data_IF_859824382126
#
_entry.id   IF_859824382126
#
_cell.length_a   1.000
_cell.length_b   1.000
_cell.length_c   1.000
_cell.angle_alpha   90.00
_cell.angle_beta   90.00
_cell.angle_gamma   90.00
#
_symmetry.space_group_name_H-M   'P 1'
#
loop_
_entity.id
_entity.type
_entity.pdbx_description
1 polymer ?
#
# COMPACT_ATOMS: atom_id res chain seq x y z
N UNK A 1 62.16 15.10 -3.47
CA UNK A 1 60.80 15.39 -3.34
C UNK A 1 59.69 15.48 -4.34
N UNK A 2 58.92 14.61 -3.92
CA UNK A 2 57.74 14.10 -5.26
C UNK A 2 56.50 14.56 -4.50
N UNK A 3 55.99 15.43 -4.72
CA UNK A 3 54.79 15.97 -4.54
C UNK A 3 53.56 14.60 -5.27
N UNK A 4 52.87 14.06 -4.60
CA UNK A 4 52.04 13.10 -4.97
C UNK A 4 50.97 14.07 -4.90
N UNK A 5 50.46 14.36 -6.25
CA UNK A 5 48.99 14.93 -6.07
C UNK A 5 47.76 14.26 -5.90
N UNK A 6 47.14 13.83 -4.64
CA UNK A 6 46.04 13.05 -4.42
C UNK A 6 44.67 14.19 -5.10
N UNK A 7 44.53 13.39 -6.67
CA UNK A 7 43.19 14.30 -7.35
C UNK A 7 42.13 13.58 -6.29
N UNK A 8 41.34 13.98 -5.66
CA UNK A 8 40.14 13.69 -5.59
C UNK A 8 39.29 14.00 -6.75
N UNK A 9 38.78 12.63 -7.31
CA UNK A 9 37.66 12.79 -8.20
C UNK A 9 36.78 13.45 -7.23
N UNK A 10 36.03 14.44 -7.53
CA UNK A 10 34.61 14.83 -7.37
C UNK A 10 34.05 14.40 -8.60
N UNK A 11 33.52 13.40 -8.28
CA UNK A 11 32.13 12.70 -9.10
C UNK A 11 31.29 14.02 -9.57
N UNK A 12 31.06 14.25 -10.89
CA UNK A 12 30.01 15.06 -11.57
C UNK A 12 29.05 14.65 -10.58
N UNK A 13 28.43 15.65 -10.03
CA UNK A 13 26.76 15.49 -9.66
C UNK A 13 26.29 16.09 -11.16
N UNK A 14 25.20 14.39 -10.72
CA UNK A 14 24.26 14.49 -12.15
C UNK A 14 23.65 15.73 -12.02
N UNK A 15 23.62 16.65 -13.25
CA UNK A 15 22.56 17.78 -13.28
C UNK A 15 21.06 17.09 -13.77
N UNK A 16 19.61 17.44 -13.15
CA UNK A 16 18.77 17.37 -13.61
C UNK A 16 17.57 17.65 -12.72
N UNK A 17 16.38 17.29 -13.14
CA UNK A 17 15.40 17.04 -12.27
C UNK A 17 14.27 15.90 -12.77
N UNK A 18 13.65 15.16 -11.67
CA UNK A 18 12.95 14.08 -11.90
C UNK A 18 11.15 14.51 -11.21
N UNK A 19 10.32 14.24 -11.61
CA UNK A 19 9.11 14.81 -11.20
C UNK A 19 8.74 12.94 -10.25
N UNK A 20 8.36 13.17 -9.36
CA UNK A 20 7.91 12.04 -8.39
C UNK A 20 6.46 11.97 -8.10
N UNK A 21 5.61 11.41 -8.16
CA UNK A 21 3.73 11.07 -8.02
C UNK A 21 3.81 10.15 -7.55
N UNK A 22 3.36 10.37 -6.20
CA UNK A 22 3.19 9.27 -4.81
C UNK A 22 2.15 9.96 -3.87
N UNK A 23 1.72 8.97 -3.23
CA UNK A 23 0.25 9.11 -2.29
C UNK A 23 0.87 10.19 -0.96
N UNK A 24 0.05 10.64 -0.49
CA UNK A 24 0.24 11.63 0.68
C UNK A 24 0.73 10.85 1.87
N UNK A 25 1.80 11.20 2.50
CA UNK A 25 2.70 10.75 3.55
C UNK A 25 3.36 9.95 3.45
N UNK A 26 3.49 9.49 2.39
CA UNK A 26 4.22 8.10 1.52
C UNK A 26 5.51 8.01 1.04
N UNK A 27 6.67 8.80 1.96
CA UNK A 27 7.64 9.01 1.77
C UNK A 27 8.07 9.99 2.61
N UNK A 28 9.59 9.87 4.01
CA UNK A 28 9.94 10.87 4.31
C UNK A 28 10.73 11.18 3.58
N UNK A 29 10.54 12.52 4.23
CA UNK A 29 11.25 13.99 3.18
C UNK A 29 12.52 13.76 3.59
N UNK A 30 12.86 13.57 4.42
CA UNK A 30 14.67 13.06 4.64
C UNK A 30 15.55 12.37 3.83
N UNK A 31 14.79 11.72 3.32
CA UNK A 31 15.26 10.87 2.17
C UNK A 31 15.64 11.15 0.79
N UNK A 32 14.15 12.20 0.56
CA UNK A 32 14.49 12.86 -0.97
C UNK A 32 15.42 13.66 -0.73
N UNK A 33 15.65 14.29 0.50
CA UNK A 33 16.81 15.40 0.80
C UNK A 33 18.49 14.81 0.79
N UNK A 34 18.22 13.36 1.45
CA UNK A 34 19.48 12.92 0.84
C UNK A 34 19.80 12.21 -0.41
N UNK A 35 18.86 12.03 -1.44
CA UNK A 35 18.82 12.08 -2.38
C UNK A 35 19.15 12.71 -3.26
N UNK A 36 18.89 14.09 -3.20
CA UNK A 36 19.20 15.31 -3.70
C UNK A 36 20.73 15.75 -3.35
N UNK A 37 21.07 15.46 -2.01
CA UNK A 37 22.41 15.72 -1.71
C UNK A 37 23.47 15.07 -2.39
N UNK A 38 23.07 13.64 -2.27
CA UNK A 38 24.11 12.61 -2.70
C UNK A 38 23.90 12.76 -4.54
N UNK A 39 23.20 12.88 -4.74
CA UNK A 39 23.23 12.90 -6.56
C UNK A 39 23.22 14.13 -7.66
N UNK A 40 22.98 15.28 -6.75
CA UNK A 40 22.66 16.52 -7.07
C UNK A 40 20.87 16.57 -8.32
N UNK A 41 20.17 15.14 -8.47
CA UNK A 41 19.34 15.22 -9.06
C UNK A 41 18.37 15.94 -8.09
N UNK A 42 17.40 16.97 -8.45
CA UNK A 42 16.85 18.02 -8.18
C UNK A 42 15.12 16.41 -8.11
N UNK A 43 14.59 16.91 -6.76
CA UNK A 43 12.97 16.02 -6.98
C UNK A 43 12.00 17.31 -6.79
N UNK A 44 11.04 17.08 -7.49
CA UNK A 44 9.72 17.82 -7.97
C UNK A 44 8.92 16.38 -7.31
N UNK A 45 8.47 16.68 -6.10
CA UNK A 45 7.24 16.32 -5.55
C UNK A 45 5.81 16.18 -5.68
N UNK A 46 4.86 15.57 -6.08
CA UNK A 46 3.52 15.81 -6.51
C UNK A 46 2.94 14.97 -5.77
N UNK A 47 1.50 14.44 -5.74
CA UNK A 47 0.45 13.82 -4.79
C UNK A 47 -0.93 13.30 -5.38
N UNK A 48 -1.36 12.07 -4.97
CA UNK A 48 -2.03 11.84 -5.57
C UNK A 48 -3.26 10.99 -4.16
N UNK A 49 -4.37 10.94 -4.41
CA UNK A 49 -5.21 10.28 -3.26
C UNK A 49 -5.39 8.88 -3.79
N UNK A 50 -5.97 8.25 -5.00
CA UNK A 50 -6.32 7.60 -5.25
C UNK A 50 -5.90 7.01 -6.37
N UNK A 51 -5.50 5.68 -6.83
CA UNK A 51 -5.10 4.78 -7.89
C UNK A 51 -5.85 5.33 -9.47
N UNK A 52 -7.01 5.69 -8.93
CA UNK A 52 -7.83 6.32 -10.09
C UNK A 52 -7.14 7.59 -10.36
N UNK A 53 -7.52 8.02 -9.70
CA UNK A 53 -6.66 10.00 -9.80
C UNK A 53 -5.60 9.46 -10.86
N UNK A 54 -5.00 9.23 -10.21
CA UNK A 54 -3.16 9.05 -10.40
C UNK A 54 -2.67 8.24 -12.18
N UNK A 55 -3.86 7.41 -12.14
CA UNK A 55 -4.21 6.54 -13.54
C UNK A 55 -5.16 7.78 -14.59
N UNK A 56 -5.88 8.59 -13.91
CA UNK A 56 -6.62 9.09 -15.12
C UNK A 56 -5.58 10.55 -15.74
N UNK A 57 -4.69 10.99 -14.65
CA UNK A 57 -3.38 11.86 -15.05
C UNK A 57 -2.79 11.43 -16.29
N UNK A 58 -2.08 10.15 -16.16
CA UNK A 58 -1.59 9.75 -16.13
C UNK A 58 -2.11 9.25 -17.96
N UNK A 59 -2.89 8.50 -17.88
CA UNK A 59 -3.92 8.42 -19.14
C UNK A 59 -4.50 9.20 -20.25
N UNK A 60 -4.72 10.90 -19.69
CA UNK A 60 -4.86 12.05 -20.48
C UNK A 60 -3.28 13.16 -21.01
N UNK A 61 -2.57 11.98 -20.23
CA UNK A 61 -1.30 12.88 -20.93
C UNK A 61 -0.79 13.97 -20.50
N UNK A 62 -1.78 14.28 -18.71
CA UNK A 62 -1.43 15.26 -17.76
C UNK A 62 -0.56 15.28 -16.98
N UNK A 63 0.25 16.36 -17.28
CA UNK A 63 1.69 16.19 -16.24
C UNK A 63 3.03 15.05 -16.42
N UNK A 64 4.40 15.76 -16.36
CA UNK A 64 5.38 14.69 -16.96
C UNK A 64 5.69 14.40 -15.21
N UNK A 65 5.65 12.89 -15.54
CA UNK A 65 5.78 12.27 -14.26
C UNK A 65 7.00 11.25 -14.36
N UNK A 66 7.65 10.72 -13.70
CA UNK A 66 9.03 10.40 -13.36
C UNK A 66 9.12 8.82 -12.87
N UNK A 67 8.69 9.55 -11.60
CA UNK A 67 8.34 7.97 -10.73
C UNK A 67 7.09 7.89 -10.39
N UNK A 68 6.11 6.61 -10.09
CA UNK A 68 4.99 6.57 -9.92
C UNK A 68 5.04 5.43 -8.84
N UNK A 69 4.06 5.69 -7.84
CA UNK A 69 4.01 5.04 -6.75
C UNK A 69 2.40 4.08 -6.65
N UNK A 70 2.14 3.12 -8.03
CA UNK A 70 1.17 2.44 -8.00
C UNK A 70 0.75 1.09 -6.72
N UNK A 71 -0.96 0.65 -6.93
CA UNK A 71 -0.67 -0.07 -6.39
C UNK A 71 -0.93 -1.33 -6.92
N UNK A 72 -0.55 -2.77 -6.95
CA UNK A 72 -0.22 -4.15 -7.60
C UNK A 72 -1.30 -3.99 -8.61
N UNK A 73 -2.73 -3.90 -8.48
CA UNK A 73 -3.74 -4.07 -9.26
C UNK A 73 -3.84 -2.91 -10.38
N UNK A 74 -3.36 -2.16 -10.49
CA UNK A 74 -3.00 -0.91 -11.54
C UNK A 74 -1.87 -0.97 -12.23
N UNK A 75 -0.93 -1.56 -11.38
CA UNK A 75 0.40 -1.85 -12.36
C UNK A 75 0.01 -2.84 -13.17
N UNK A 76 -0.41 -4.23 -12.85
CA UNK A 76 -1.53 -5.27 -13.83
C UNK A 76 -1.65 -4.37 -14.92
N UNK A 77 -2.78 -3.23 -14.44
CA UNK A 77 -3.49 -2.70 -15.62
C UNK A 77 -2.37 -1.96 -16.59
N UNK A 78 -1.87 -1.12 -15.86
CA UNK A 78 -0.88 -0.32 -16.60
C UNK A 78 0.48 -1.47 -17.15
N UNK A 79 0.61 -2.48 -17.23
CA UNK A 79 1.64 -3.40 -18.23
C UNK A 79 0.58 -3.78 -19.32
N UNK A 80 -0.86 -4.59 -18.95
CA UNK A 80 -1.19 -4.75 -19.93
C UNK A 80 -1.79 -3.41 -21.07
N UNK A 81 -1.87 -2.34 -20.88
CA UNK A 81 -2.16 -0.89 -21.13
C UNK A 81 -1.21 -0.60 -22.17
N UNK A 82 0.42 -1.06 -22.15
CA UNK A 82 1.55 -0.72 -22.41
C UNK A 82 1.58 0.82 -22.00
N UNK A 83 1.16 1.02 -20.42
CA UNK A 83 1.61 2.50 -19.95
C UNK A 83 2.96 2.84 -19.43
N UNK A 84 3.60 1.44 -18.55
CA UNK A 84 5.02 1.83 -17.95
C UNK A 84 6.32 1.18 -19.42
N UNK A 85 7.00 2.03 -18.78
CA UNK A 85 8.52 1.50 -19.49
C UNK A 85 9.16 0.30 -18.55
N UNK A 86 10.07 -0.41 -19.28
CA UNK A 86 10.72 -2.04 -18.68
C UNK A 86 12.04 -0.88 -18.27
N UNK A 87 12.09 -1.52 -16.60
CA UNK A 87 12.95 -0.74 -16.26
C UNK A 87 14.56 -2.01 -16.50
N UNK A 88 15.25 -1.17 -16.56
CA UNK A 88 17.00 -1.72 -16.66
C UNK A 88 17.29 -2.36 -15.77
N UNK A 89 17.49 -3.36 -15.16
CA UNK A 89 17.99 -4.27 -13.67
C UNK A 89 19.81 -3.64 -13.37
N UNK A 90 20.12 -3.63 -14.68
CA UNK A 90 21.41 -3.37 -14.62
C UNK A 90 22.26 -2.12 -13.91
N UNK A 91 21.19 -1.40 -14.10
CA UNK A 91 21.23 -0.25 -12.99
C UNK A 91 19.90 0.16 -11.76
N UNK A 92 19.41 -1.19 -11.80
CA UNK A 92 18.95 -1.06 -10.44
C UNK A 92 19.54 -2.13 -8.88
N UNK A 93 20.57 -2.18 -8.92
CA UNK A 93 21.54 -3.38 -8.76
C UNK A 93 20.95 -3.20 -6.81
N UNK A 94 20.78 -2.58 -6.28
CA UNK A 94 20.09 -2.74 -5.12
C UNK A 94 18.35 -3.41 -4.90
N UNK A 95 17.96 -3.32 -6.12
CA UNK A 95 16.18 -3.93 -6.22
C UNK A 95 16.73 -5.41 -5.94
N UNK A 96 17.99 -6.03 -5.88
CA UNK A 96 18.38 -7.57 -5.92
C UNK A 96 18.17 -7.86 -4.30
N UNK A 97 17.49 -6.56 -3.23
CA UNK A 97 17.53 -6.85 -2.01
C UNK A 97 16.31 -6.45 -1.64
N UNK A 98 15.16 -6.86 -2.62
CA UNK A 98 13.89 -7.29 -2.67
C UNK A 98 13.82 -8.90 -2.55
N UNK A 99 13.42 -9.07 -1.33
CA UNK A 99 12.39 -10.04 -0.75
C UNK A 99 12.23 -11.00 -1.44
N UNK A 100 12.02 -12.64 -1.95
CA UNK A 100 12.66 -13.31 -3.17
C UNK A 100 10.52 -13.44 -3.21
N UNK A 101 10.17 -13.25 -2.74
CA UNK A 101 8.47 -14.06 -2.86
C UNK A 101 7.45 -12.44 -3.49
N UNK A 102 8.31 -11.65 -3.50
CA UNK A 102 8.40 -9.52 -4.06
C UNK A 102 8.92 -9.40 -5.16
N UNK A 103 9.79 -10.56 -5.83
CA UNK A 103 10.59 -9.79 -6.66
C UNK A 103 9.87 -10.44 -8.09
N UNK A 104 8.65 -11.33 -8.61
CA UNK A 104 7.91 -11.66 -8.97
C UNK A 104 6.69 -11.37 -9.24
N UNK A 105 5.88 -10.92 -8.99
CA UNK A 105 4.65 -10.90 -7.76
C UNK A 105 3.60 -11.15 -9.07
N UNK A 106 2.71 -11.41 -8.71
CA UNK A 106 1.85 -11.76 -10.18
C UNK A 106 0.86 -10.82 -11.21
N UNK A 107 0.91 -9.71 -10.38
CA UNK A 107 0.80 -8.75 -10.76
C UNK A 107 1.74 -7.82 -11.98
N UNK A 108 3.39 -7.82 -11.91
CA UNK A 108 4.57 -8.09 -12.66
C UNK A 108 5.14 -9.20 -12.79
N UNK A 109 5.38 -10.27 -13.00
CA UNK A 109 5.22 -11.81 -13.40
C UNK A 109 7.00 -11.86 -13.93
N UNK A 110 6.98 -11.25 -14.34
CA UNK A 110 8.18 -11.28 -15.44
C UNK A 110 9.48 -10.15 -14.24
N UNK A 111 8.67 -9.69 -13.36
CA UNK A 111 9.61 -7.90 -12.95
C UNK A 111 9.93 -7.27 -13.49
N UNK A 112 9.56 -7.16 -14.41
CA UNK A 112 10.47 -5.96 -15.74
C UNK A 112 9.67 -4.50 -15.37
N UNK A 113 8.89 -4.03 -14.62
CA UNK A 113 8.00 -2.76 -14.78
C UNK A 113 8.02 -2.25 -13.55
N UNK A 114 8.05 -2.89 -12.24
CA UNK A 114 8.11 -2.16 -10.71
C UNK A 114 9.08 -2.64 -9.88
N UNK A 115 9.24 -1.86 -8.94
CA UNK A 115 10.12 -2.25 -7.76
C UNK A 115 9.06 -2.68 -6.85
N UNK A 116 8.60 -3.31 -6.03
CA UNK A 116 7.96 -2.86 -4.88
C UNK A 116 8.80 -1.98 -3.89
N UNK A 117 7.81 -1.41 -3.15
CA UNK A 117 8.10 -0.13 -2.37
C UNK A 117 7.61 -0.41 -0.52
N UNK A 118 6.11 -0.54 -0.47
CA UNK A 118 5.76 -0.87 0.52
C UNK A 118 4.56 -1.65 0.59
N UNK A 119 4.31 -2.51 1.51
CA UNK A 119 3.62 -3.93 1.96
C UNK A 119 2.05 -3.96 2.95
N UNK A 120 1.50 -4.34 2.70
CA UNK A 120 0.73 -4.45 3.79
C UNK A 120 -0.67 -4.96 4.08
N UNK A 121 -1.40 -5.25 4.74
CA UNK A 121 -2.08 -6.18 4.79
C UNK A 121 -3.60 -4.88 5.20
N UNK A 122 -5.14 -5.47 4.86
CA UNK A 122 -6.13 -5.28 5.37
C UNK A 122 -6.54 -5.61 7.00
N UNK A 123 -7.12 -5.09 7.72
CA UNK A 123 -7.42 -6.12 8.98
C UNK A 123 -8.41 -4.70 9.91
N UNK A 124 -8.92 -5.44 11.05
CA UNK A 124 -9.52 -4.99 12.12
C UNK A 124 -8.79 -4.26 13.07
N UNK A 125 -8.94 -3.20 13.38
CA UNK A 125 -8.42 -2.65 14.45
C UNK A 125 -9.48 -2.59 15.16
N UNK A 126 -8.83 -3.03 16.79
CA UNK A 126 -10.18 -3.35 17.50
C UNK A 126 -9.81 -2.35 18.65
N UNK A 127 -10.61 -1.91 19.95
CA UNK A 127 -10.18 -1.65 21.34
C UNK A 127 -10.71 -2.35 22.24
N UNK A 128 -9.26 -3.05 23.06
CA UNK A 128 -9.73 -4.23 23.53
C UNK A 128 -10.85 -3.67 25.40
N UNK A 129 -10.45 -3.01 25.32
CA UNK A 129 -11.54 -2.32 26.30
C UNK A 129 -12.88 -2.12 25.77
N UNK A 130 -13.67 -2.05 24.73
CA UNK A 130 -14.80 -1.76 24.60
C UNK A 130 -15.12 -2.81 24.03
N UNK A 131 -14.03 -3.90 23.08
CA UNK A 131 -14.62 -5.31 22.79
C UNK A 131 -14.28 -6.23 23.58
N UNK A 132 -14.83 -6.99 24.21
CA UNK A 132 -13.81 -8.42 25.19
C UNK A 132 -13.69 -9.56 24.39
N UNK A 133 -12.90 -9.70 24.60
CA UNK A 133 -12.11 -11.17 24.06
C UNK A 133 -12.07 -10.99 22.65
N UNK A 134 -10.56 -11.77 22.78
CA UNK A 134 -10.02 -12.42 21.14
C UNK A 134 -11.28 -11.84 20.09
N UNK A 135 -10.46 -10.97 19.31
CA UNK A 135 -11.43 -11.05 17.50
C UNK A 135 -10.39 -11.27 16.45
N UNK A 136 -11.16 -12.61 16.09
CA UNK A 136 -10.52 -13.51 14.70
C UNK A 136 -11.02 -13.51 13.63
N UNK A 137 -12.15 -12.30 13.49
CA UNK A 137 -13.47 -13.27 12.29
C UNK A 137 -13.66 -11.53 12.06
N UNK A 138 -14.54 -11.28 10.70
CA UNK A 138 -14.49 -10.01 9.93
C UNK A 138 -16.49 -10.03 10.82
N UNK A 139 -16.95 -11.42 11.23
CA UNK A 139 -18.33 -11.72 11.97
C UNK A 139 -18.79 -9.77 13.01
N UNK A 140 -17.97 -9.59 13.75
CA UNK A 140 -18.14 -8.10 14.43
C UNK A 140 -18.60 -7.32 13.78
N UNK A 141 -18.06 -7.15 12.30
CA UNK A 141 -18.53 -5.49 11.39
C UNK A 141 -19.93 -5.74 11.14
N UNK A 142 -20.64 -7.11 11.31
CA UNK A 142 -21.87 -7.47 10.51
C UNK A 142 -22.24 -7.74 11.87
N UNK A 143 -22.52 -7.77 12.93
CA UNK A 143 -23.47 -8.27 13.91
C UNK A 143 -24.18 -7.10 14.53
N UNK A 144 -25.89 -7.11 14.32
CA UNK A 144 -26.82 -6.11 14.67
C UNK A 144 -26.43 -5.74 15.98
N UNK A 145 -25.44 -6.34 16.97
CA UNK A 145 -25.58 -6.09 17.93
C UNK A 145 -24.28 -5.03 18.63
N UNK A 146 -23.93 -4.59 17.68
CA UNK A 146 -22.42 -3.85 17.36
C UNK A 146 -23.29 -2.26 16.81
N UNK A 147 -24.28 -1.93 17.33
CA UNK A 147 -24.48 -0.30 16.77
C UNK A 147 -23.72 0.80 16.62
N UNK A 148 -23.53 1.04 15.57
CA UNK A 148 -22.19 2.85 15.78
C UNK A 148 -21.13 2.49 16.07
N UNK A 149 -20.58 1.30 15.68
CA UNK A 149 -19.13 0.50 16.53
C UNK A 149 -18.29 0.63 15.35
N UNK A 150 -18.34 0.35 14.00
CA UNK A 150 -17.51 0.36 13.25
C UNK A 150 -17.56 1.55 12.43
N UNK A 151 -16.06 1.90 11.93
CA UNK A 151 -15.65 2.98 10.82
C UNK A 151 -15.36 1.87 9.93
N UNK A 152 -16.16 1.80 8.53
CA UNK A 152 -15.17 1.56 7.62
C UNK A 152 -14.42 1.95 6.61
N UNK A 153 -13.28 1.26 5.78
CA UNK A 153 -12.79 1.83 4.68
C UNK A 153 -13.42 2.67 3.85
N UNK A 154 -13.34 4.06 3.45
CA UNK A 154 -14.32 4.67 1.96
C UNK A 154 -13.39 4.18 1.13
N UNK A 155 -12.63 3.09 0.93
CA UNK A 155 -12.47 2.01 -0.32
C UNK A 155 -13.56 1.14 -0.85
N UNK A 156 -13.46 1.14 -2.43
CA UNK A 156 -14.48 0.18 -2.74
C UNK A 156 -14.18 -1.32 -3.14
N UNK A 157 -12.90 -1.05 -3.53
CA UNK A 157 -12.01 -2.31 -3.43
C UNK A 157 -12.27 -3.58 -1.84
N UNK A 158 -11.54 -2.51 -0.94
CA UNK A 158 -11.30 -3.42 0.36
C UNK A 158 -13.06 -3.40 0.76
N UNK A 159 -13.88 -2.33 1.03
CA UNK A 159 -15.02 -2.42 1.88
C UNK A 159 -16.02 -3.67 1.34
N UNK A 160 -16.24 -3.87 -0.38
CA UNK A 160 -16.84 -4.75 -0.75
C UNK A 160 -15.96 -6.32 -1.07
N UNK A 161 -14.88 -6.02 -1.02
CA UNK A 161 -13.67 -7.38 -0.61
C UNK A 161 -13.84 -8.24 0.44
N UNK A 162 -13.95 -7.15 1.83
CA UNK A 162 -13.68 -8.16 2.79
C UNK A 162 -15.28 -8.40 3.23
N UNK A 163 -16.33 -7.83 2.35
CA UNK A 163 -17.82 -8.84 2.50
C UNK A 163 -18.20 -10.08 2.13
N UNK A 164 -17.02 -9.84 0.35
CA UNK A 164 -16.72 -11.11 -0.64
C UNK A 164 -16.09 -12.14 0.08
N UNK A 165 -14.97 -12.05 0.97
CA UNK A 165 -14.30 -12.79 1.95
C UNK A 165 -15.20 -13.66 3.14
N UNK A 166 -16.00 -12.65 3.61
CA UNK A 166 -16.88 -12.98 4.78
C UNK A 166 -17.80 -13.94 4.59
N UNK A 167 -18.04 -13.53 3.05
CA UNK A 167 -19.15 -15.25 2.33
C UNK A 167 -18.40 -15.98 2.09
N UNK A 168 -16.97 -16.56 1.95
CA UNK A 168 -16.33 -17.56 1.11
C UNK A 168 -16.28 -17.09 0.06
N UNK A 169 -15.85 -16.39 -0.87
CA UNK A 169 -15.71 -15.53 -2.37
C UNK A 169 -14.58 -14.48 -2.39
N UNK A 170 -14.04 -15.13 -3.71
CA UNK A 170 -12.95 -14.11 -3.84
C UNK A 170 -12.81 -12.83 -4.03
N UNK A 171 -12.22 -11.81 -3.52
CA UNK A 171 -12.24 -10.33 -3.71
C UNK A 171 -11.90 -9.82 -5.22
N UNK A 172 -12.01 -10.70 -5.78
CA UNK A 172 -11.62 -10.12 -7.97
C UNK A 172 -12.58 -11.11 -8.34
N UNK A 173 -13.85 -11.69 -7.53
CA UNK A 173 -15.01 -11.83 -8.17
C UNK A 173 -15.39 -11.35 -9.07
N UNK A 174 -16.22 -11.34 -10.45
CA UNK A 174 -16.67 -11.06 -11.77
C UNK A 174 -18.22 -11.62 -11.19
N UNK A 175 -18.57 -12.53 -10.19
CA UNK A 175 -19.79 -13.51 -10.26
C UNK A 175 -20.52 -12.72 -9.82
N UNK A 176 -21.74 -12.37 -9.91
CA UNK A 176 -23.05 -11.02 -10.39
C UNK A 176 -23.75 -11.67 -8.37
N UNK A 177 -23.88 -13.26 -8.52
CA UNK A 177 -24.64 -13.51 -7.69
C UNK A 177 -23.64 -13.59 -6.35
N UNK A 178 -22.56 -13.26 -6.44
CA UNK A 178 -21.62 -13.52 -5.07
C UNK A 178 -21.60 -11.53 -5.06
N UNK A 179 -21.62 -10.95 -5.80
CA UNK A 179 -21.92 -9.28 -5.90
C UNK A 179 -22.58 -8.88 -5.25
N UNK A 180 -23.79 -9.71 -6.06
CA UNK A 180 -24.79 -9.02 -5.00
C UNK A 180 -25.50 -9.55 -3.61
N UNK A 181 -24.96 -10.75 -2.75
CA UNK A 181 -24.98 -11.23 -1.73
C UNK A 181 -24.07 -10.10 -1.24
N UNK A 182 -22.36 -9.92 -1.41
CA UNK A 182 -21.70 -8.80 -0.97
C UNK A 182 -22.28 -7.56 -0.73
N UNK A 183 -23.00 -7.22 -1.50
CA UNK A 183 -23.96 -5.94 -1.58
C UNK A 183 -24.82 -5.84 -0.86
N UNK A 184 -26.02 -7.20 -0.63
CA UNK A 184 -26.96 -6.92 0.30
C UNK A 184 -26.31 -6.97 1.81
N UNK A 185 -25.19 -7.70 2.16
CA UNK A 185 -24.28 -7.82 3.43
C UNK A 185 -24.36 -6.34 4.09
N UNK A 186 -23.80 -5.22 2.69
CA UNK A 186 -23.23 -3.73 3.50
C UNK A 186 -24.51 -2.99 3.61
N UNK A 187 -25.07 -3.73 2.32
CA UNK A 187 -26.60 -2.63 3.04
C UNK A 187 -27.90 -2.77 3.80
N UNK A 188 -27.09 -4.15 4.42
CA UNK A 188 -27.69 -4.44 5.52
C UNK A 188 -26.88 -3.95 6.70
N UNK A 189 -25.83 -4.27 6.95
CA UNK A 189 -24.77 -3.28 7.98
C UNK A 189 -25.03 -1.98 7.75
N UNK A 190 -25.32 -1.46 6.92
CA UNK A 190 -25.59 0.16 7.17
C UNK A 190 -27.14 -0.03 7.95
N UNK A 191 -28.15 -0.37 7.22
CA UNK A 191 -29.46 -0.80 7.73
C UNK A 191 -29.69 -1.05 9.22
N UNK A 192 -28.81 -1.83 9.88
CA UNK A 192 -29.09 -2.12 11.44
C UNK A 192 -27.55 -1.27 11.97
N UNK A 193 -27.92 -0.23 11.48
CA UNK A 193 -27.22 1.02 11.92
C UNK A 193 -25.75 0.71 12.93
N UNK A 194 -25.14 -0.29 12.43
CA UNK A 194 -23.53 -0.83 12.54
C UNK A 194 -22.40 0.26 12.04
N UNK A 195 -22.30 0.67 10.82
CA UNK A 195 -21.56 1.54 10.47
C UNK A 195 -21.68 3.21 11.01
N UNK A 196 -20.39 3.37 11.34
CA UNK A 196 -20.42 5.10 11.90
C UNK A 196 -19.86 5.90 11.49
N UNK A 197 -19.05 5.76 10.59
CA UNK A 197 -18.79 6.63 9.47
C UNK A 197 -17.66 5.44 8.33
N UNK A 198 -17.55 6.10 6.77
CA UNK A 198 -16.71 5.83 5.92
C UNK A 198 -15.32 6.90 6.26
N UNK A 199 -14.19 6.51 6.10
CA UNK A 199 -13.28 6.67 6.66
C UNK A 199 -11.82 6.21 5.82
N UNK A 200 -11.03 7.45 5.66
CA UNK A 200 -9.37 6.92 5.19
C UNK A 200 -8.19 7.33 6.35
N UNK A 201 -7.62 8.56 6.03
CA UNK A 201 -6.83 8.90 7.26
C UNK A 201 -7.31 9.52 8.17
N UNK A 202 -8.19 9.88 8.59
CA UNK A 202 -8.56 10.24 9.94
C UNK A 202 -9.45 9.14 10.99
N UNK A 203 -9.01 7.69 10.33
CA UNK A 203 -9.80 6.39 11.20
C UNK A 203 -8.67 6.47 12.14
N UNK A 204 -7.14 6.04 11.96
CA UNK A 204 -6.09 6.26 13.04
C UNK A 204 -6.52 7.00 14.29
N UNK A 205 -6.51 8.83 14.27
CA UNK A 205 -7.23 9.35 15.29
C UNK A 205 -8.19 9.00 16.04
N UNK A 206 -9.14 9.00 15.03
CA UNK A 206 -10.53 8.39 15.71
C UNK A 206 -10.30 7.28 16.51
N UNK A 207 -9.43 6.40 16.16
CA UNK A 207 -9.42 5.06 17.45
C UNK A 207 -8.66 5.17 18.12
N UNK A 208 -7.35 5.91 18.30
CA UNK A 208 -6.70 6.66 19.36
C UNK A 208 -7.63 7.40 20.37
N UNK A 209 -8.31 8.07 19.91
CA UNK A 209 -9.50 8.96 20.95
C UNK A 209 -10.71 7.98 21.38
N UNK A 210 -10.66 6.92 20.99
CA UNK A 210 -11.84 6.16 21.55
C UNK A 210 -12.92 6.25 21.04
N UNK A 211 -13.13 6.61 19.83
CA UNK A 211 -14.66 7.25 19.29
C UNK A 211 -15.13 5.90 18.63
N UNK A 212 -14.60 4.71 18.67
CA UNK A 212 -15.76 3.48 18.02
C UNK A 212 -14.89 2.23 18.50
N UNK A 213 -15.18 1.09 19.05
CA UNK A 213 -14.70 -0.37 19.14
C UNK A 213 -13.81 -0.14 18.11
N UNK A 214 -14.05 -0.62 16.87
CA UNK A 214 -13.44 -1.54 15.68
C UNK A 214 -13.54 -0.54 14.84
N UNK A 215 -12.42 -0.50 14.07
CA UNK A 215 -12.20 0.46 12.38
C UNK A 215 -11.37 -1.19 11.29
N UNK A 216 -12.33 -0.95 10.18
CA UNK A 216 -11.75 -1.23 9.05
C UNK A 216 -10.14 -0.75 8.60
N UNK A 217 -9.03 -1.44 8.63
CA UNK A 217 -8.01 -0.33 8.24
C UNK A 217 -6.89 -0.88 7.92
N UNK A 218 -6.03 -0.12 7.04
CA UNK A 218 -4.45 -0.68 6.60
C UNK A 218 -3.69 -1.17 8.20
N UNK A 219 -2.57 -2.12 7.85
CA UNK A 219 -2.07 -2.63 8.81
C UNK A 219 -0.82 -1.27 9.23
N UNK A 220 -0.18 -0.05 8.28
CA UNK A 220 0.23 1.01 8.47
C UNK A 220 -0.60 1.74 9.70
N UNK A 221 -1.53 2.21 9.47
CA UNK A 221 -2.27 3.02 9.84
C UNK A 221 -2.62 2.51 11.56
N UNK A 222 -2.79 0.97 11.51
CA UNK A 222 -3.05 0.13 12.88
C UNK A 222 -1.64 0.62 13.34
N UNK A 223 -0.94 0.26 12.94
CA UNK A 223 0.50 0.16 13.73
C UNK A 223 1.11 1.28 14.20
N UNK A 224 0.58 2.93 13.47
CA UNK A 224 0.56 3.88 13.85
C UNK A 224 -0.68 4.05 15.36
N UNK A 225 -1.77 3.78 15.26
CA UNK A 225 -2.59 3.58 16.04
C UNK A 225 -2.09 3.04 17.50
N UNK A 226 -2.23 2.44 17.29
CA UNK A 226 -1.39 0.85 18.63
C UNK A 226 -0.11 1.65 18.92
N UNK A 227 0.48 2.68 18.66
CA UNK A 227 1.87 2.86 18.95
C UNK A 227 1.56 3.99 19.93
N UNK A 228 0.06 4.01 19.67
CA UNK A 228 -0.38 5.31 20.48
C UNK A 228 -1.56 5.53 21.48
N UNK A 229 -1.80 3.80 21.57
CA UNK A 229 -2.78 3.41 22.60
C UNK A 229 -2.32 1.98 22.38
N UNK A 230 -2.40 1.33 23.72
CA UNK A 230 -2.03 0.35 24.39
C UNK A 230 -3.29 -0.80 24.11
N UNK A 231 -4.52 0.10 24.18
CA UNK A 231 -6.09 -0.73 24.15
C UNK A 231 -6.50 -1.17 22.50
N UNK A 232 -5.15 -0.71 21.77
CA UNK A 232 -5.65 -0.89 20.28
C UNK A 232 -4.95 -2.48 20.09
N UNK A 233 -5.79 -2.73 19.21
CA UNK A 233 -5.10 -4.28 18.45
C UNK A 233 -5.42 -4.59 17.02
N UNK A 234 -4.32 -5.27 16.04
CA UNK A 234 -5.34 -5.20 15.27
C UNK A 234 -4.74 -7.07 14.69
N UNK A 235 -6.04 -7.59 14.02
CA UNK A 235 -6.10 -8.56 13.33
C UNK A 235 -5.89 -8.60 11.55
N UNK A 236 -6.05 -9.81 11.46
CA UNK A 236 -6.09 -10.59 9.49
C UNK A 236 -7.15 -11.20 9.90
N UNK A 237 -8.09 -11.36 9.65
CA UNK A 237 -9.37 -12.01 10.10
C UNK A 237 -8.98 -13.45 9.45
N UNK A 238 -9.50 -14.57 9.87
CA UNK A 238 -9.43 -16.05 9.52
C UNK A 238 -10.01 -15.85 7.96
N UNK A 239 -11.34 -15.62 7.68
CA UNK A 239 -11.74 -15.66 6.34
C UNK A 239 -10.90 -15.08 5.43
N UNK A 240 -9.91 -14.57 5.67
CA UNK A 240 -8.43 -13.77 4.75
C UNK A 240 -9.00 -12.20 4.70
N UNK A 241 -7.73 -11.62 4.05
CA UNK A 241 -8.71 -10.23 3.60
C UNK A 241 -7.58 -9.45 2.29
N UNK A 242 -7.08 -8.63 2.46
CA UNK A 242 -6.48 -8.04 0.98
C UNK A 242 -5.00 -8.22 1.13
N UNK A 243 -3.58 -8.53 0.86
CA UNK A 243 -2.67 -8.25 1.01
C UNK A 243 -2.27 -7.48 -0.36
N UNK A 244 -1.92 -6.51 -0.09
CA UNK A 244 -1.45 -5.10 -0.95
C UNK A 244 -0.06 -5.22 -1.30
N UNK A 245 1.10 -4.53 -2.35
CA UNK A 245 2.05 -3.85 -2.76
C UNK A 245 1.36 -2.60 -3.54
N UNK A 246 2.48 -1.86 -3.17
CA UNK A 246 3.10 -0.55 -3.97
C UNK A 246 4.07 -0.33 -4.32
N UNK A 247 4.29 -0.55 -5.67
CA UNK A 247 5.89 -0.43 -6.61
C UNK A 247 5.90 1.02 -7.39
N UNK A 248 7.42 0.80 -7.02
CA UNK A 248 7.87 2.16 -7.80
C UNK A 248 7.98 1.41 -9.64
N UNK A 249 7.25 2.60 -10.37
CA UNK A 249 7.62 2.29 -11.50
C UNK A 249 7.24 3.45 -12.87
N UNK A 250 7.72 3.47 -13.48
CA UNK A 250 8.17 4.65 -14.53
C UNK A 250 7.14 4.86 -15.32
N UNK A 251 6.16 5.64 -15.71
CA UNK A 251 5.63 5.89 -16.79
C UNK A 251 6.28 6.29 -17.91
N UNK A 252 5.35 5.40 -19.17
CA UNK A 252 5.62 5.68 -20.55
C UNK A 252 5.57 7.06 -21.26
N UNK A 253 6.79 7.43 -21.39
CA UNK A 253 7.34 8.40 -21.99
C UNK A 253 7.63 9.63 -21.33
N UNK A 254 8.46 8.81 -20.25
CA UNK A 254 9.23 9.58 -19.27
C UNK A 254 10.88 9.91 -19.47
N UNK A 255 10.88 11.29 -19.94
CA UNK A 255 12.31 12.06 -20.17
C UNK A 255 13.96 11.66 -19.81
N UNK A 256 13.13 10.97 -18.52
CA UNK A 256 14.29 11.31 -17.50
C UNK A 256 14.53 9.67 -17.02
N UNK A 257 14.06 8.64 -17.73
CA UNK A 257 14.02 7.46 -17.54
C UNK A 257 15.68 6.98 -16.45
N UNK A 258 16.84 7.38 -17.13
CA UNK A 258 17.84 7.43 -16.09
C UNK A 258 18.12 7.79 -14.89
N UNK A 259 17.58 8.58 -14.32
CA UNK A 259 17.38 9.42 -13.32
C UNK A 259 16.31 9.27 -12.42
N UNK A 260 15.69 8.56 -12.97
CA UNK A 260 14.30 8.16 -11.84
C UNK A 260 14.59 6.48 -11.65
N UNK A 261 15.55 5.66 -12.41
CA UNK A 261 16.18 4.31 -12.29
C UNK A 261 16.82 4.99 -11.49
N UNK A 262 17.78 5.79 -11.23
CA UNK A 262 18.42 6.21 -10.44
C UNK A 262 18.17 6.43 -8.71
N UNK A 263 16.32 6.91 -8.88
CA UNK A 263 15.72 7.44 -7.75
C UNK A 263 14.99 6.03 -7.19
N UNK A 264 15.17 5.45 -7.70
CA UNK A 264 14.49 3.70 -7.59
C UNK A 264 15.49 2.85 -6.85
N UNK A 265 16.98 2.68 -7.76
CA UNK A 265 17.50 2.55 -7.21
C UNK A 265 18.35 2.43 -5.76
N UNK A 266 18.16 4.09 -5.34
CA UNK A 266 18.41 4.94 -3.85
C UNK A 266 17.66 4.06 -3.06
N UNK A 267 16.09 4.19 -3.29
CA UNK A 267 14.77 4.09 -2.61
C UNK A 267 15.04 2.44 -2.27
N UNK A 268 15.85 1.45 -2.67
CA UNK A 268 16.10 0.20 -2.40
C UNK A 268 17.22 -0.06 -1.77
N UNK A 269 18.26 1.02 -0.98
CA UNK A 269 19.29 1.02 0.01
C UNK A 269 18.13 0.49 0.96
N UNK A 270 18.61 -0.30 1.43
CA UNK A 270 18.81 -1.01 3.36
C UNK A 270 18.14 0.09 4.24
N UNK A 271 19.60 1.01 4.51
CA UNK A 271 19.23 2.41 5.01
C UNK A 271 18.43 3.02 4.87
N UNK A 272 17.90 3.38 3.21
CA UNK A 272 17.02 4.55 2.99
C UNK A 272 15.79 3.95 3.06
N UNK A 273 15.43 2.42 2.81
CA UNK A 273 14.05 1.22 2.96
C UNK A 273 13.84 1.22 4.80
N UNK A 274 14.90 1.38 5.80
CA UNK A 274 14.42 1.20 7.14
C UNK A 274 14.05 3.16 7.41
N UNK A 275 14.80 3.76 6.72
CA UNK A 275 14.30 5.39 7.35
C UNK A 275 12.50 5.09 6.92
N UNK A 276 12.19 4.81 5.93
CA UNK A 276 10.86 5.05 5.31
C UNK A 276 9.77 3.93 5.61
N UNK A 277 10.26 2.72 6.08
CA UNK A 277 9.72 1.98 7.37
C UNK A 277 8.95 2.55 8.31
N UNK A 278 10.22 2.93 8.94
CA UNK A 278 10.28 3.79 10.23
C UNK A 278 8.84 4.64 10.53
N UNK A 279 9.20 5.70 8.74
CA UNK A 279 8.55 6.99 9.18
C UNK A 279 6.70 6.52 8.43
N UNK A 280 6.49 5.56 7.30
CA UNK A 280 5.30 5.03 7.20
C UNK A 280 4.75 4.52 7.64
N UNK A 281 5.12 3.66 8.72
CA UNK A 281 4.70 2.36 9.30
C UNK A 281 4.26 0.99 8.64
N UNK A 282 4.71 1.26 7.60
CA UNK A 282 4.39 -0.33 6.91
C UNK A 282 5.20 -1.25 6.25
N UNK A 283 5.17 -2.19 5.92
CA UNK A 283 5.89 -3.39 5.94
C UNK A 283 7.19 -3.44 4.20
N UNK A 284 8.50 -3.54 4.73
CA UNK A 284 9.04 -2.81 3.30
C UNK A 284 9.78 -4.01 2.88
N UNK A 285 9.70 -4.37 1.54
CA UNK A 285 10.36 -5.63 0.72
C UNK A 285 11.85 -6.12 0.36
N UNK A 286 12.46 -5.22 1.43
CA UNK A 286 13.78 -5.03 1.53
C UNK A 286 14.02 -6.16 2.32
N UNK A 287 14.96 -7.23 1.93
CA UNK A 287 15.40 -8.44 2.67
C UNK A 287 16.43 -8.23 3.59
N UNK A 288 17.47 -7.56 3.78
CA UNK A 288 18.49 -6.78 4.74
C UNK A 288 17.52 -5.94 5.77
N UNK A 289 16.94 -4.97 5.57
CA UNK A 289 15.69 -4.59 7.04
C UNK A 289 15.36 -4.99 7.48
N UNK A 290 14.81 -6.26 6.80
CA UNK A 290 14.04 -7.34 7.37
C UNK A 290 14.52 -8.36 8.63
N UNK A 291 15.70 -9.01 8.15
CA UNK A 291 16.59 -9.41 8.64
C UNK A 291 17.53 -8.97 9.64
N UNK A 292 17.52 -7.43 9.71
CA UNK A 292 18.28 -6.22 10.65
C UNK A 292 16.91 -6.28 11.81
N UNK A 293 15.81 -6.60 11.51
CA UNK A 293 14.83 -6.32 12.52
C UNK A 293 15.86 -6.62 14.10
N UNK A 294 14.60 -5.81 15.48
CA UNK A 294 14.87 -6.66 16.68
C UNK A 294 13.67 -7.96 16.52
N UNK A 295 14.28 -8.33 17.74
CA UNK A 295 12.71 -9.42 18.33
C UNK A 295 11.64 -8.80 18.11
N UNK A 296 11.34 -7.71 19.01
CA UNK A 296 10.02 -7.02 19.15
C UNK A 296 9.68 -7.15 17.68
N UNK A 297 10.34 -6.45 16.46
CA UNK A 297 9.44 -6.11 15.33
C UNK A 297 9.21 -7.46 14.59
N UNK A 298 10.40 -8.26 14.81
CA UNK A 298 10.23 -9.72 14.17
C UNK A 298 9.03 -10.13 14.69
N UNK A 299 8.59 -9.87 16.09
CA UNK A 299 7.04 -10.79 16.57
C UNK A 299 6.01 -9.53 16.12
N UNK A 300 6.00 -8.93 16.23
CA UNK A 300 4.78 -8.09 15.56
C UNK A 300 4.30 -8.15 14.75
N UNK A 301 3.43 -9.28 14.27
CA UNK A 301 2.44 -9.68 12.96
C UNK A 301 1.44 -8.81 12.63
N UNK A 302 1.53 -7.66 13.05
CA UNK A 302 1.04 -6.04 11.84
C UNK A 302 1.85 -5.88 11.06
N UNK A 303 3.12 -5.75 11.71
CA UNK A 303 4.20 -5.39 10.72
C UNK A 303 5.12 -6.84 9.66
N UNK A 304 5.14 -8.01 10.21
CA UNK A 304 5.35 -9.39 9.80
C UNK A 304 4.38 -10.65 9.82
N UNK A 305 3.43 -10.10 9.09
CA UNK A 305 2.13 -11.56 9.34
C UNK A 305 2.88 -12.58 8.94
N UNK A 306 2.25 -13.87 9.83
CA UNK A 306 2.69 -15.19 9.56
C UNK A 306 2.30 -15.42 8.05
N UNK A 307 2.83 -16.16 7.38
CA UNK A 307 2.95 -17.04 6.37
C UNK A 307 1.47 -17.74 6.34
N UNK A 308 0.96 -18.27 7.08
CA UNK A 308 -0.39 -18.90 7.07
C UNK A 308 -1.41 -17.45 7.39
N UNK A 309 -1.12 -16.47 7.66
CA UNK A 309 -1.83 -14.93 7.34
C UNK A 309 -1.85 -14.65 5.70
N UNK A 310 -0.43 -14.80 5.18
CA UNK A 310 -0.60 -14.19 3.82
C UNK A 310 -1.17 -15.53 2.88
N UNK A 311 -1.36 -16.68 3.72
CA UNK A 311 -2.09 -17.60 2.70
C UNK A 311 -3.14 -17.41 2.64
N UNK A 312 -3.63 -16.84 3.48
CA UNK A 312 -5.11 -16.95 3.36
C UNK A 312 -5.99 -15.26 2.86
N UNK A 313 -5.11 -14.28 2.57
CA UNK A 313 -4.94 -13.16 1.69
C UNK A 313 -4.99 -13.26 0.24
N UNK A 314 -5.33 -12.36 -0.15
CA UNK A 314 -5.74 -12.66 -2.03
C UNK A 314 -5.10 -10.79 -2.84
N UNK A 315 -4.08 -11.23 -3.54
CA UNK A 315 -3.87 -9.49 -4.09
C UNK A 315 -5.27 -8.72 -4.80
N UNK A 316 -5.42 -7.88 -4.85
CA UNK A 316 -6.20 -7.87 -5.73
C UNK A 316 -6.13 -8.08 -7.14
N UNK A 317 -6.36 -7.81 -7.96
CA UNK A 317 -6.11 -7.83 -9.77
C UNK A 317 -6.89 -6.94 -10.37
N UNK A 318 -6.42 -6.55 -11.89
CA UNK A 318 -7.32 -5.59 -12.72
C UNK A 318 -8.41 -6.52 -12.44
N UNK A 319 -9.60 -5.62 -12.66
CA UNK A 319 -11.12 -5.94 -12.56
C UNK A 319 -11.35 -4.62 -13.73
N UNK A 320 -10.81 -4.01 -14.13
CA UNK A 320 -11.01 -2.79 -15.05
C UNK A 320 -12.64 -3.69 -16.11
N UNK A 321 -12.71 -4.36 -16.55
CA UNK A 321 -13.11 -5.15 -17.29
C UNK A 321 -15.06 -5.08 -16.45
N UNK A 322 -14.57 -4.75 -14.93
CA UNK A 322 -16.03 -5.03 -14.30
C UNK A 322 -15.98 -4.18 -13.25
N UNK A 323 -15.19 -2.95 -13.34
CA UNK A 323 -15.29 -2.30 -12.69
C UNK A 323 -16.35 -1.35 -12.43
N UNK A 324 -17.07 -1.25 -13.51
CA UNK A 324 -18.61 -0.73 -13.63
C UNK A 324 -19.38 -1.05 -12.48
N UNK A 325 -19.30 -2.49 -12.24
CA UNK A 325 -20.35 -3.21 -11.68
C UNK A 325 -19.99 -3.05 -9.67
N UNK A 326 -18.71 -2.88 -9.69
CA UNK A 326 -18.54 -2.41 -8.53
C UNK A 326 -18.63 -1.12 -8.33
N UNK A 327 -18.44 -0.38 -8.97
CA UNK A 327 -18.95 1.67 -8.77
C UNK A 327 -19.97 1.57 -8.38
N UNK A 328 -21.11 0.27 -9.80
CA UNK A 328 -22.66 0.61 -8.70
C UNK A 328 -23.19 0.37 -7.51
N UNK A 329 -22.05 -0.73 -7.59
CA UNK A 329 -22.40 -1.65 -6.11
C UNK A 329 -22.19 -0.25 -5.30
N UNK A 330 -20.93 0.22 -4.94
CA UNK A 330 -20.87 1.17 -3.98
C UNK A 330 -21.67 2.58 -3.65
N UNK A 331 -21.99 3.01 -5.01
CA UNK A 331 -22.85 4.24 -5.14
C UNK A 331 -24.57 3.69 -4.16
N UNK A 332 -24.79 2.61 -4.67
CA UNK A 332 -26.21 1.67 -3.56
C UNK A 332 -25.67 1.96 -2.30
N UNK A 333 -24.84 1.26 -1.91
CA UNK A 333 -23.80 0.89 -0.65
C UNK A 333 -24.22 2.46 0.57
N UNK A 334 -23.49 3.69 -0.78
CA UNK A 334 -23.16 5.08 -0.24
C UNK A 334 -24.46 5.82 0.39
N UNK A 335 -25.46 5.63 -0.77
CA UNK A 335 -26.96 6.14 -1.14
C UNK A 335 -27.58 5.58 0.32
#
# INVERSE_FOLDING_TARGET
MVLLALSLGAGALAEGSITVFNWYDYIDEAVISMFQQETGIEVKYANFTTNEEMYAKLSSGAGDYDVIFPSDYIIERMIKEGMLEALDMDKLPNASGVSDWLKKPAYDPEGAYSIPYMWGTVGLLYNTTMMPGPVDSWAPIFDPANQKSVFMLDSIRDSLGLALKYLGYSMNTSDQAALDAAKALLIKQKADNIVKGYLVDEVKDKMVAGEAPMAVVWSGDALYAMSQSEDLQYVVPKEGSNVWVDGMCIPKGSKNKELAEQFINFMCRPDIARMNMEYIYYSTPIQAVIDGMDEEEKGNETLNPPQDVIDRCEFFHDISADMSKYDQIWMEIRS
#
